data_IF_700370079109
#
_entry.id   IF_700370079109
#
_cell.length_a   1.000
_cell.length_b   1.000
_cell.length_c   1.000
_cell.angle_alpha   90.00
_cell.angle_beta   90.00
_cell.angle_gamma   90.00
#
_symmetry.space_group_name_H-M   'P 1'
#
loop_
_entity.id
_entity.type
_entity.pdbx_description
1 polymer ?
#
# COMPACT_ATOMS: atom_id res chain seq x y z
N UNK A 1 0.78 -8.49 7.89
CA UNK A 1 1.91 -8.03 7.22
C UNK A 1 3.14 -9.00 7.54
N UNK A 2 3.46 -9.50 8.49
CA UNK A 2 4.71 -10.23 8.37
C UNK A 2 4.52 -11.76 7.72
N UNK A 3 3.70 -12.41 7.57
CA UNK A 3 3.45 -13.46 6.38
C UNK A 3 4.13 -12.92 4.96
N UNK A 4 3.08 -11.56 4.20
CA UNK A 4 3.98 -11.50 2.78
C UNK A 4 5.84 -11.07 2.80
N UNK A 5 6.25 -10.59 3.93
CA UNK A 5 7.50 -10.50 3.84
C UNK A 5 8.34 -11.70 3.89
N UNK A 6 7.93 -12.66 4.73
CA UNK A 6 7.98 -13.81 5.27
C UNK A 6 8.91 -14.93 3.69
N UNK A 7 7.45 -14.78 2.90
CA UNK A 7 6.95 -15.24 1.54
C UNK A 7 8.17 -14.68 0.92
N UNK A 8 8.19 -13.11 0.45
CA UNK A 8 9.22 -12.86 -0.69
C UNK A 8 10.51 -13.37 0.08
N UNK A 9 11.27 -12.97 1.51
CA UNK A 9 11.99 -13.62 1.62
C UNK A 9 12.70 -15.12 1.39
N UNK A 10 11.70 -16.09 1.63
CA UNK A 10 11.89 -17.58 1.14
C UNK A 10 11.93 -17.49 -0.33
N UNK A 11 11.05 -16.29 -0.94
CA UNK A 11 11.49 -16.74 -2.30
C UNK A 11 12.54 -15.94 -2.74
N UNK A 12 13.03 -15.16 -2.89
CA UNK A 12 14.08 -14.30 -3.02
C UNK A 12 15.44 -15.37 -2.18
N UNK A 13 15.38 -15.70 -1.11
CA UNK A 13 16.27 -16.39 -0.68
C UNK A 13 16.89 -17.85 -1.84
N UNK A 14 15.56 -18.49 -2.23
CA UNK A 14 15.72 -19.83 -3.37
C UNK A 14 16.99 -19.27 -4.21
N UNK A 15 16.65 -17.95 -4.93
CA UNK A 15 17.64 -17.69 -6.11
C UNK A 15 18.90 -16.51 -5.64
N UNK A 16 19.37 -16.46 -4.47
CA UNK A 16 20.57 -15.78 -4.19
C UNK A 16 20.08 -14.12 -4.36
N UNK A 17 18.96 -13.83 -3.91
CA UNK A 17 18.70 -12.51 -4.55
C UNK A 17 18.46 -12.18 -2.96
N UNK A 18 18.66 -10.46 -2.97
CA UNK A 18 18.65 -9.60 -2.02
C UNK A 18 17.35 -9.00 -2.00
N UNK A 19 15.76 -8.65 -1.08
CA UNK A 19 14.46 -8.00 -1.64
C UNK A 19 15.35 -6.65 -1.05
N UNK A 20 14.61 -5.58 -2.10
CA UNK A 20 14.88 -4.22 -2.03
C UNK A 20 13.48 -4.01 -1.11
N UNK A 21 13.01 -3.47 0.07
CA UNK A 21 12.49 -2.83 0.55
C UNK A 21 11.88 -1.48 1.10
N UNK A 22 12.23 -0.74 0.45
CA UNK A 22 12.10 1.03 0.46
C UNK A 22 11.23 1.13 1.01
N UNK A 23 9.83 0.59 1.28
CA UNK A 23 8.60 1.38 2.53
C UNK A 23 8.03 0.28 3.46
N UNK A 24 9.17 -0.68 4.25
CA UNK A 24 8.88 -1.61 5.19
C UNK A 24 8.82 -1.08 6.38
N UNK A 25 8.21 -1.31 7.17
CA UNK A 25 7.60 -0.06 8.68
C UNK A 25 7.89 1.15 8.68
N UNK A 26 7.65 1.67 7.07
CA UNK A 26 7.75 2.99 6.97
C UNK A 26 6.15 3.39 7.45
N UNK A 27 5.98 4.92 7.85
CA UNK A 27 4.52 4.95 8.65
C UNK A 27 3.60 5.68 7.05
N UNK A 28 2.88 4.89 6.87
CA UNK A 28 1.85 4.66 5.87
C UNK A 28 1.32 6.21 5.42
N UNK A 29 1.03 6.88 5.98
CA UNK A 29 0.67 8.55 5.96
C UNK A 29 1.31 9.00 5.96
N UNK A 30 2.69 8.65 6.32
CA UNK A 30 3.80 9.66 5.77
C UNK A 30 4.31 9.25 4.13
N UNK A 31 4.59 8.33 4.14
CA UNK A 31 4.79 7.73 2.66
C UNK A 31 3.65 8.35 1.72
N UNK A 32 2.36 7.95 1.87
CA UNK A 32 1.33 8.51 1.23
C UNK A 32 1.43 10.28 0.74
N UNK A 33 1.86 10.99 2.37
CA UNK A 33 2.18 12.53 1.63
C UNK A 33 3.76 12.64 0.99
N UNK A 34 4.46 11.83 1.02
CA UNK A 34 5.92 12.10 0.07
C UNK A 34 5.19 11.81 -1.46
N UNK A 35 4.43 10.68 -1.89
CA UNK A 35 4.24 10.74 -3.06
C UNK A 35 3.13 11.81 -3.33
N UNK A 36 2.53 11.94 -2.61
CA UNK A 36 1.59 12.93 -3.37
C UNK A 36 2.72 14.51 -3.52
N UNK A 37 3.58 14.72 -2.98
CA UNK A 37 4.65 15.90 -2.40
C UNK A 37 5.18 15.90 -3.82
N UNK A 38 5.46 15.13 -4.03
CA UNK A 38 6.39 14.36 -5.63
C UNK A 38 5.47 14.32 -6.74
N UNK A 39 4.26 14.72 -6.59
CA UNK A 39 3.71 14.77 -7.96
C UNK A 39 2.62 13.76 -8.43
N UNK A 40 2.77 13.13 -7.73
CA UNK A 40 1.77 11.55 -8.11
C UNK A 40 0.64 11.73 -7.13
N UNK A 41 -0.44 11.60 -8.22
CA UNK A 41 -1.72 11.15 -7.64
C UNK A 41 -2.19 9.77 -7.57
N UNK A 42 -2.91 9.58 -6.09
CA UNK A 42 -3.25 8.21 -5.67
C UNK A 42 -4.75 7.86 -6.25
N UNK A 43 -5.59 6.97 -6.71
CA UNK A 43 -6.96 6.44 -6.72
C UNK A 43 -6.88 5.88 -5.54
N UNK A 44 -8.01 5.53 -4.94
CA UNK A 44 -8.86 5.27 -4.05
C UNK A 44 -9.53 3.71 -4.60
N UNK A 45 -8.61 2.56 -4.76
CA UNK A 45 -9.12 1.19 -5.19
C UNK A 45 -9.40 0.20 -3.68
N UNK A 46 -10.81 -0.07 -3.22
CA UNK A 46 -11.40 -1.11 -2.37
C UNK A 46 -12.48 -1.79 -2.70
N UNK A 47 -12.33 -2.39 -2.67
CA UNK A 47 -13.27 -3.66 -2.63
C UNK A 47 -14.36 -3.53 -1.36
N UNK A 48 -15.49 -2.93 -2.03
CA UNK A 48 -16.47 -2.38 -1.01
C UNK A 48 -17.01 -3.63 -0.17
N UNK A 49 -17.13 -4.37 -0.91
CA UNK A 49 -17.88 -5.96 0.19
C UNK A 49 -17.01 -6.15 0.79
N UNK A 50 -15.77 -5.57 1.15
CA UNK A 50 -15.06 -6.02 2.55
C UNK A 50 -15.00 -5.07 3.79
N UNK A 51 -15.69 -3.95 3.35
CA UNK A 51 -15.67 -2.62 3.84
C UNK A 51 -17.09 -3.19 4.96
N UNK A 52 -17.39 -2.28 6.42
CA UNK A 52 -18.07 -1.95 7.40
C UNK A 52 -18.56 -0.72 6.40
N UNK A 53 -19.87 -0.87 6.57
CA UNK A 53 -20.67 0.91 5.43
C UNK A 53 -20.21 1.95 6.84
N UNK A 54 -19.89 1.82 7.78
CA UNK A 54 -19.44 2.81 8.67
C UNK A 54 -18.19 3.20 8.41
N UNK A 55 -16.92 2.67 8.10
CA UNK A 55 -15.90 3.42 7.68
C UNK A 55 -15.14 3.71 5.79
N UNK A 56 -15.50 3.09 5.17
CA UNK A 56 -15.11 3.03 3.58
C UNK A 56 -16.29 2.68 2.90
N UNK A 57 -17.43 2.87 2.10
CA UNK A 57 -18.34 2.78 1.66
C UNK A 57 -17.62 2.69 0.39
N UNK A 58 -18.89 2.77 -0.94
CA UNK A 58 -18.46 2.79 -2.24
C UNK A 58 -18.35 3.68 -3.15
N UNK A 59 -18.25 4.86 -2.17
CA UNK A 59 -18.35 6.37 -2.44
C UNK A 59 -16.70 6.93 -2.77
N UNK A 60 -15.99 6.27 -1.82
CA UNK A 60 -14.51 6.78 -1.72
C UNK A 60 -13.89 5.70 -3.10
N UNK A 61 -14.22 4.72 -3.99
CA UNK A 61 -13.62 3.91 -5.11
C UNK A 61 -13.47 5.08 -6.22
N UNK A 62 -12.28 5.12 -6.38
CA UNK A 62 -12.11 6.42 -7.48
C UNK A 62 -12.22 7.60 -7.12
N UNK A 63 -11.97 7.73 -5.98
CA UNK A 63 -11.66 9.09 -5.33
C UNK A 63 -10.17 9.47 -5.68
N UNK A 64 -9.75 10.65 -6.29
CA UNK A 64 -8.51 11.03 -6.09
C UNK A 64 -7.85 11.60 -5.16
N UNK A 65 -6.82 11.67 -4.44
CA UNK A 65 -5.64 12.26 -3.72
C UNK A 65 -4.85 12.67 -3.99
N UNK A 66 -5.18 14.06 -4.47
CA UNK A 66 -3.93 14.91 -4.53
C UNK A 66 -4.02 16.37 -3.45
N UNK A 67 -2.91 17.27 -3.70
CA UNK A 67 -2.92 18.73 -3.10
C UNK A 67 -3.11 19.48 -3.49
#
# INVERSE_FOLDING_TARGET
MQFHKGWVDSVCKEFGIEPAKPLWLMDPLKVLGEFIDEGFEALIKARADLFDETELDEKWTGTSLRR
#
